data_IF_876358624879
#
_entry.id   IF_876358624879
#
_cell.length_a   1.000
_cell.length_b   1.000
_cell.length_c   1.000
_cell.angle_alpha   90.00
_cell.angle_beta   90.00
_cell.angle_gamma   90.00
#
_symmetry.space_group_name_H-M   'P 1'
#
loop_
_entity.id
_entity.type
_entity.pdbx_description
1 polymer ?
#
# COMPACT_ATOMS: atom_id res chain seq x y z
N UNK A 1 -0.30 13.74 -5.02
CA UNK A 1 0.46 12.48 -4.93
C UNK A 1 0.49 11.92 -3.40
N UNK A 2 0.28 10.85 -3.48
CA UNK A 2 0.38 9.74 -1.90
C UNK A 2 1.64 9.54 -1.68
N UNK A 3 1.78 10.20 -0.22
CA UNK A 3 3.33 9.14 0.54
C UNK A 3 3.18 7.82 -0.03
N UNK A 4 2.33 6.75 -0.02
CA UNK A 4 2.29 5.66 -0.15
C UNK A 4 2.87 5.64 -1.75
N UNK A 5 2.39 5.88 -2.84
CA UNK A 5 2.58 6.21 -3.86
C UNK A 5 4.32 6.50 -4.02
N UNK A 6 5.00 7.97 -3.56
CA UNK A 6 6.41 8.35 -3.54
C UNK A 6 7.02 7.36 -3.17
N UNK A 7 6.56 6.56 -2.17
CA UNK A 7 7.62 5.56 -1.59
C UNK A 7 7.56 4.01 -2.51
N UNK A 8 6.91 4.38 -3.50
CA UNK A 8 6.91 2.36 -4.50
C UNK A 8 7.00 3.29 -6.01
N UNK A 9 7.31 4.44 -6.06
CA UNK A 9 7.75 4.81 -7.56
C UNK A 9 9.30 4.91 -7.30
N UNK A 10 9.64 4.64 -8.27
CA UNK A 10 11.26 4.41 -8.50
C UNK A 10 11.88 3.47 -8.63
N UNK A 11 13.37 3.87 -8.22
CA UNK A 11 13.87 2.22 -8.12
C UNK A 11 14.17 2.09 -6.58
N UNK A 12 13.86 0.84 -6.11
CA UNK A 12 13.13 0.61 -5.06
C UNK A 12 12.04 0.49 -4.54
N UNK A 13 12.19 0.74 -2.95
CA UNK A 13 11.15 1.08 -2.27
C UNK A 13 11.35 1.65 -1.29
N UNK A 14 10.78 2.94 -0.89
CA UNK A 14 11.11 3.69 1.19
C UNK A 14 10.08 3.29 1.75
N UNK A 15 11.10 1.89 2.02
CA UNK A 15 9.91 1.13 2.68
C UNK A 15 9.39 2.01 4.34
N UNK A 16 10.73 2.76 4.92
CA UNK A 16 10.25 3.14 6.04
C UNK A 16 9.27 4.25 5.55
N UNK A 17 8.89 5.02 5.02
CA UNK A 17 8.03 6.35 4.65
C UNK A 17 6.27 5.50 4.47
N UNK A 18 6.99 3.80 3.38
CA UNK A 18 5.73 2.85 2.88
C UNK A 18 4.93 2.75 4.42
N UNK A 19 5.90 2.15 5.23
CA UNK A 19 5.17 1.43 6.63
C UNK A 19 4.80 2.17 7.60
N UNK A 20 5.21 3.57 7.57
CA UNK A 20 4.33 4.73 8.42
C UNK A 20 2.96 5.00 7.95
N UNK A 21 2.68 5.15 6.66
CA UNK A 21 1.85 6.03 5.72
C UNK A 21 0.68 4.71 5.71
N UNK A 22 1.28 3.45 5.54
CA UNK A 22 0.26 2.51 5.80
C UNK A 22 0.05 2.56 7.36
N UNK A 23 0.26 2.00 8.21
CA UNK A 23 0.73 1.58 9.43
C UNK A 23 -0.79 2.99 9.65
N UNK A 24 -0.24 3.98 9.40
CA UNK A 24 -0.95 5.34 10.41
C UNK A 24 -2.61 5.72 9.77
N UNK A 25 -2.28 5.08 8.26
CA UNK A 25 -3.87 5.03 7.57
C UNK A 25 -4.18 3.68 8.14
N UNK A 26 -4.26 3.10 8.21
CA UNK A 26 -4.73 1.40 9.07
C UNK A 26 -5.50 1.37 10.03
N UNK A 27 -5.00 2.80 10.96
CA UNK A 27 -5.80 2.59 12.05
C UNK A 27 -7.01 3.55 11.64
N UNK A 28 -7.13 4.52 10.85
CA UNK A 28 -7.80 5.93 10.55
C UNK A 28 -9.19 5.50 9.37
N UNK A 29 -8.69 5.54 8.71
CA UNK A 29 -9.29 5.52 7.56
C UNK A 29 -8.89 5.04 6.46
N UNK A 30 -8.42 3.56 6.38
CA UNK A 30 -7.61 2.94 5.33
C UNK A 30 -8.73 2.92 4.18
N UNK A 31 -9.87 2.63 3.89
CA UNK A 31 -11.18 2.22 2.98
C UNK A 31 -11.14 3.59 1.64
N UNK A 32 -10.86 4.90 2.91
CA UNK A 32 -10.98 6.27 1.88
C UNK A 32 -9.51 6.31 1.09
N UNK A 33 -8.56 6.14 1.86
CA UNK A 33 -7.13 6.20 1.35
C UNK A 33 -7.69 5.51 -0.03
N UNK A 34 -7.62 4.05 0.13
CA UNK A 34 -7.51 2.87 -0.87
C UNK A 34 -8.32 3.54 -2.46
N UNK A 35 -9.92 4.50 -1.74
CA UNK A 35 -10.57 4.98 -2.71
C UNK A 35 -10.04 6.24 -3.42
N UNK A 36 -9.75 6.58 -2.82
CA UNK A 36 -8.79 8.15 -2.91
C UNK A 36 -7.61 7.80 -4.01
N UNK A 37 -6.61 7.04 -3.84
CA UNK A 37 -5.81 6.21 -4.40
C UNK A 37 -6.29 5.81 -5.67
N UNK A 38 -7.08 5.01 -6.00
CA UNK A 38 -7.61 4.08 -6.85
C UNK A 38 -8.17 5.43 -8.05
N UNK A 39 -9.05 6.52 -7.50
CA UNK A 39 -9.15 7.87 -8.07
C UNK A 39 -8.07 8.52 -8.93
N UNK A 40 -7.30 8.59 -8.20
CA UNK A 40 -5.67 9.84 -8.40
C UNK A 40 -4.98 8.67 -9.86
N UNK A 41 -5.03 7.48 -9.05
CA UNK A 41 -3.73 6.30 -10.35
C UNK A 41 -4.56 5.33 -10.65
N UNK A 42 -5.52 5.95 -11.28
CA UNK A 42 -6.58 5.19 -12.39
C UNK A 42 -6.21 4.03 -13.13
N UNK A 43 -5.14 4.33 -13.31
CA UNK A 43 -4.23 2.72 -14.08
C UNK A 43 -3.78 1.16 -13.15
N UNK A 44 -3.79 1.63 -11.65
CA UNK A 44 -3.60 0.86 -10.34
C UNK A 44 -4.33 0.95 -9.30
N UNK A 45 -4.64 -0.30 -8.53
CA UNK A 45 -4.87 0.07 -7.49
C UNK A 45 -4.25 0.10 -5.94
N UNK A 46 -3.91 0.28 -4.75
CA UNK A 46 -2.96 0.54 -3.69
C UNK A 46 -2.54 -0.97 -3.26
N UNK A 47 -3.17 -2.18 -3.80
CA UNK A 47 -2.90 -3.23 -3.64
C UNK A 47 -1.75 -3.86 -4.50
N UNK A 48 -2.27 -3.38 -5.88
CA UNK A 48 -1.38 -3.85 -6.78
C UNK A 48 -0.05 -3.07 -7.36
N UNK A 49 0.19 -2.01 -6.54
CA UNK A 49 1.25 -1.35 -6.56
C UNK A 49 2.05 -2.00 -5.08
N UNK A 50 1.53 -1.86 -4.53
CA UNK A 50 2.03 -2.62 -3.35
C UNK A 50 2.65 -4.32 -3.59
N UNK A 51 2.40 -4.78 -4.55
CA UNK A 51 2.36 -6.26 -4.97
C UNK A 51 3.80 -5.85 -5.63
N UNK A 52 3.41 -5.19 -6.38
CA UNK A 52 4.31 -5.08 -7.69
C UNK A 52 5.62 -4.47 -6.79
N UNK A 53 5.88 -3.48 -5.36
CA UNK A 53 7.13 -3.54 -4.92
C UNK A 53 7.46 -3.63 -4.21
N UNK A 54 6.72 -4.64 -3.57
CA UNK A 54 7.88 -5.76 -2.36
C UNK A 54 7.17 -6.78 -2.54
N UNK A 55 7.87 -7.69 -1.39
CA UNK A 55 7.87 -9.27 -1.75
C UNK A 55 8.39 -9.58 -0.07
N UNK A 56 7.77 -11.17 -0.39
CA UNK A 56 8.00 -12.09 0.92
C UNK A 56 6.85 -11.43 2.10
N UNK A 57 7.47 -11.82 3.58
CA UNK A 57 6.96 -11.40 4.66
C UNK A 57 6.80 -9.79 4.32
N UNK A 58 7.71 -8.65 3.91
CA UNK A 58 7.21 -7.58 4.34
C UNK A 58 5.78 -7.24 3.31
N UNK A 59 6.12 -7.59 1.83
CA UNK A 59 4.61 -8.00 1.33
C UNK A 59 3.11 -8.08 2.03
N UNK A 60 3.40 -9.31 2.73
CA UNK A 60 2.25 -10.24 3.18
C UNK A 60 1.95 -9.54 4.68
N UNK A 61 3.15 -9.24 5.58
CA UNK A 61 2.70 -7.46 6.44
C UNK A 61 1.62 -6.50 6.19
N UNK A 62 2.24 -6.02 4.74
CA UNK A 62 1.53 -4.68 4.08
C UNK A 62 0.31 -5.13 3.74
N UNK A 63 0.02 -6.08 2.81
CA UNK A 63 -1.42 -6.31 2.66
C UNK A 63 -2.23 -6.90 3.92
N UNK A 64 -1.98 -7.36 4.83
CA UNK A 64 -2.48 -7.58 6.32
C UNK A 64 -2.70 -6.34 6.79
N UNK A 65 -2.25 -5.62 7.33
CA UNK A 65 -2.14 -4.28 7.09
C UNK A 65 -3.23 -3.31 6.35
N UNK A 66 -3.63 -3.98 5.06
CA UNK A 66 -4.49 -3.24 4.09
C UNK A 66 -5.97 -3.99 3.92
N UNK A 67 -6.02 -4.95 5.30
CA UNK A 67 -6.70 -5.67 5.30
C UNK A 67 -7.27 -6.98 4.28
N UNK A 68 -6.27 -7.12 3.66
CA UNK A 68 -5.99 -8.97 2.99
C UNK A 68 -4.97 -9.79 3.72
N UNK A 69 -6.05 -10.06 4.78
CA UNK A 69 -5.27 -11.04 6.10
C UNK A 69 -5.15 -12.55 4.93
N UNK A 70 -4.23 -13.48 5.37
CA UNK A 70 -3.65 -14.67 5.05
C UNK A 70 -4.64 -15.37 4.43
N UNK A 71 -5.01 -15.35 2.83
CA UNK A 71 -5.73 -16.49 2.73
C UNK A 71 -7.27 -15.85 1.86
N UNK A 72 -7.69 -15.15 0.69
CA UNK A 72 -8.70 -14.25 0.40
C UNK A 72 -8.12 -14.24 -1.36
N UNK A 73 -7.31 -15.71 -2.17
CA UNK A 73 -7.75 -15.30 -3.62
C UNK A 73 -8.65 -15.58 -3.91
#
# INVERSE_FOLDING_TARGET
MTVIRDSIVGLGTDEDSLNRAIVTRAEIDLLKVRFEYANMYKSSSLDEDVIGDTSGDYMEFLLTLLGKGPKGY
#
